data_IF_252395262920
#
_entry.id   IF_252395262920
#
_cell.length_a   1.000
_cell.length_b   1.000
_cell.length_c   1.000
_cell.angle_alpha   90.00
_cell.angle_beta   90.00
_cell.angle_gamma   90.00
#
_symmetry.space_group_name_H-M   'P 1'
#
loop_
_entity.id
_entity.type
_entity.pdbx_description
1 polymer ?
#
# COMPACT_ATOMS: atom_id res chain seq x y z
N UNK A 1 -8.00 8.12 -24.89
CA UNK A 1 -8.36 7.54 -24.02
C UNK A 1 -7.98 8.83 -22.82
N UNK A 2 -9.07 9.31 -22.13
CA UNK A 2 -8.35 9.94 -21.13
C UNK A 2 -7.77 9.31 -19.68
N UNK A 3 -6.30 9.99 -19.27
CA UNK A 3 -5.86 8.92 -18.20
C UNK A 3 -7.26 9.03 -17.08
N UNK A 4 -7.07 8.05 -16.24
CA UNK A 4 -8.12 8.22 -15.09
C UNK A 4 -7.32 9.48 -14.03
N UNK A 5 -9.15 9.80 -13.61
CA UNK A 5 -8.66 11.63 -13.20
C UNK A 5 -7.88 10.51 -11.27
N UNK A 6 -6.84 11.44 -10.94
CA UNK A 6 -6.24 10.89 -9.51
C UNK A 6 -6.78 11.32 -8.42
N UNK A 7 -7.49 10.24 -7.61
CA UNK A 7 -8.06 10.70 -6.75
C UNK A 7 -6.97 11.40 -5.59
N UNK A 8 -5.96 11.70 -6.06
CA UNK A 8 -5.38 12.87 -4.72
C UNK A 8 -4.70 14.07 -5.35
N UNK A 9 -5.23 14.12 -6.52
CA UNK A 9 -4.90 15.52 -7.24
C UNK A 9 -3.81 15.16 -8.32
N UNK A 10 -3.51 16.49 -8.75
CA UNK A 10 -2.56 16.51 -10.42
C UNK A 10 -1.14 16.26 -9.24
N UNK A 11 -0.81 15.44 -10.04
CA UNK A 11 1.36 15.79 -9.89
C UNK A 11 1.77 16.48 -10.19
N UNK A 12 2.52 16.88 -8.88
CA UNK A 12 3.57 17.98 -9.24
C UNK A 12 4.86 17.48 -10.12
N UNK A 13 5.10 18.40 -11.27
CA UNK A 13 6.30 18.07 -11.68
C UNK A 13 6.02 16.96 -13.03
N UNK A 14 5.25 17.00 -13.47
CA UNK A 14 5.13 15.88 -15.09
C UNK A 14 5.17 14.28 -14.62
N UNK A 15 4.53 13.34 -15.31
CA UNK A 15 4.38 11.91 -14.89
C UNK A 15 5.05 11.17 -15.79
N UNK A 16 5.80 10.56 -14.32
CA UNK A 16 6.52 9.25 -14.65
C UNK A 16 5.34 8.30 -15.40
N UNK A 17 5.31 7.68 -16.39
CA UNK A 17 4.13 6.88 -16.79
C UNK A 17 4.35 5.72 -15.97
N UNK A 18 3.45 5.01 -15.97
CA UNK A 18 3.85 3.76 -15.06
C UNK A 18 4.27 2.42 -16.14
N UNK A 19 5.11 2.12 -15.43
CA UNK A 19 5.70 0.97 -16.52
C UNK A 19 4.82 -0.15 -16.79
N UNK A 20 4.51 -0.55 -18.34
CA UNK A 20 3.33 -1.66 -18.71
C UNK A 20 2.77 -2.75 -17.91
N UNK A 21 4.04 -2.93 -17.02
CA UNK A 21 3.47 -4.42 -16.43
C UNK A 21 2.75 -3.79 -14.89
N UNK A 22 2.72 -2.49 -14.56
CA UNK A 22 1.41 -1.95 -13.84
C UNK A 22 0.30 -1.39 -14.23
N UNK A 23 0.26 -1.72 -15.45
CA UNK A 23 -1.14 -1.95 -16.32
C UNK A 23 -2.34 -2.86 -15.81
N UNK A 24 -2.84 -2.48 -15.62
CA UNK A 24 -4.54 -3.19 -15.12
C UNK A 24 -4.35 -4.32 -16.63
N UNK A 25 -4.40 -5.86 -16.37
CA UNK A 25 -4.56 -6.58 -17.22
C UNK A 25 -5.83 -6.37 -17.91
N UNK A 26 -5.83 -5.98 -19.48
CA UNK A 26 -7.86 -5.58 -20.06
C UNK A 26 -8.68 -6.47 -19.88
N UNK A 27 -7.94 -7.95 -20.12
CA UNK A 27 -8.67 -9.22 -20.59
C UNK A 27 -8.29 -10.03 -19.47
N UNK A 28 -9.11 -10.64 -18.41
CA UNK A 28 -9.06 -11.84 -18.06
C UNK A 28 -10.42 -12.67 -17.82
N UNK A 29 -10.41 -13.52 -18.68
CA UNK A 29 -11.26 -14.14 -19.20
C UNK A 29 -12.05 -15.24 -18.05
N UNK A 30 -10.91 -15.34 -16.92
CA UNK A 30 -11.46 -16.34 -16.06
C UNK A 30 -11.04 -15.43 -14.91
N UNK A 31 -12.34 -15.12 -14.30
CA UNK A 31 -11.99 -14.43 -13.19
C UNK A 31 -12.03 -14.97 -11.32
N UNK A 32 -11.56 -16.50 -11.81
CA UNK A 32 -11.15 -16.83 -10.51
C UNK A 32 -9.68 -16.07 -9.55
N UNK A 33 -9.27 -15.14 -9.87
CA UNK A 33 -8.19 -14.17 -9.43
C UNK A 33 -8.98 -12.62 -9.77
N UNK A 34 -8.76 -11.68 -8.84
CA UNK A 34 -9.13 -10.43 -9.06
C UNK A 34 -8.02 -9.79 -8.98
N UNK A 35 -7.71 -8.75 -9.84
CA UNK A 35 -6.47 -7.86 -10.07
C UNK A 35 -6.52 -6.33 -10.24
N UNK A 36 -5.96 -5.50 -8.44
CA UNK A 36 -6.42 -4.59 -8.61
C UNK A 36 -6.79 -3.79 -9.71
N UNK A 37 -7.39 -2.47 -10.20
CA UNK A 37 -7.46 -1.90 -11.48
C UNK A 37 -8.31 -2.81 -12.32
N UNK A 38 -8.46 -3.91 -12.21
CA UNK A 38 -9.20 -4.72 -13.74
C UNK A 38 -10.79 -4.41 -13.80
N UNK A 39 -10.92 -3.84 -12.96
CA UNK A 39 -12.84 -3.62 -12.74
C UNK A 39 -13.03 -2.19 -12.13
N UNK A 40 -14.31 -0.69 -12.62
CA UNK A 40 -14.24 -0.08 -11.75
C UNK A 40 -15.06 -0.39 -10.04
N UNK A 41 -14.18 -0.02 -9.00
CA UNK A 41 -15.34 -0.49 -8.24
C UNK A 41 -16.55 1.07 -8.57
N UNK A 42 -17.94 0.63 -8.43
CA UNK A 42 -18.92 1.34 -8.05
C UNK A 42 -18.90 2.58 -6.79
N UNK A 43 -19.00 3.44 -7.09
CA UNK A 43 -19.42 4.30 -6.01
C UNK A 43 -20.23 4.18 -4.95
N UNK A 44 -19.62 3.96 -3.60
CA UNK A 44 -20.30 3.59 -2.29
C UNK A 44 -20.32 1.77 -1.91
N UNK A 45 -19.43 1.31 -3.46
CA UNK A 45 -19.01 0.12 -2.96
C UNK A 45 -17.63 -0.12 -2.48
N UNK A 46 -17.28 -1.04 -1.52
CA UNK A 46 -16.44 -1.20 -0.84
C UNK A 46 -15.52 -2.85 -1.57
N UNK A 47 -14.37 -2.89 -1.37
CA UNK A 47 -13.86 -4.47 -2.06
C UNK A 47 -12.58 -4.12 -0.89
N UNK A 48 -12.96 -5.49 -0.13
CA UNK A 48 -11.44 -6.33 0.56
C UNK A 48 -10.81 -7.34 0.22
N UNK A 49 -9.57 -7.44 0.31
CA UNK A 49 -8.78 -8.21 -0.41
C UNK A 49 -7.58 -8.89 1.12
N UNK A 50 -7.43 -9.78 0.90
CA UNK A 50 -6.98 -10.38 2.13
C UNK A 50 -5.39 -10.46 1.26
N UNK A 51 -4.43 -10.02 1.73
CA UNK A 51 -2.80 -9.91 0.88
C UNK A 51 -1.90 -10.68 2.03
N UNK A 52 -2.12 -10.78 3.09
CA UNK A 52 -1.36 -11.98 4.71
C UNK A 52 -2.61 -12.17 5.41
N UNK A 53 -2.48 -13.29 5.77
CA UNK A 53 -3.08 -13.54 7.07
C UNK A 53 -2.53 -14.28 8.19
N UNK A 54 -1.48 -14.56 8.17
CA UNK A 54 -0.01 -14.94 8.91
C UNK A 54 0.30 -14.44 9.87
N UNK A 55 -0.06 -15.32 11.46
CA UNK A 55 0.61 -14.77 12.78
C UNK A 55 1.94 -15.20 12.68
N UNK A 56 2.94 -14.45 13.63
CA UNK A 56 4.09 -14.97 14.00
C UNK A 56 4.13 -16.33 14.56
N UNK A 57 4.96 -17.46 14.09
CA UNK A 57 6.01 -17.42 12.97
C UNK A 57 5.29 -17.23 11.48
N UNK A 58 6.02 -16.86 10.67
CA UNK A 58 5.72 -16.83 9.61
C UNK A 58 5.72 -18.29 8.08
N UNK A 59 4.83 -18.35 7.76
CA UNK A 59 4.48 -19.53 7.20
C UNK A 59 5.59 -19.28 5.58
N UNK A 60 5.91 -20.35 5.05
CA UNK A 60 6.21 -19.88 3.10
C UNK A 60 5.49 -19.53 1.76
N UNK A 61 3.97 -19.89 2.66
CA UNK A 61 3.12 -19.93 1.45
C UNK A 61 1.99 -18.76 1.50
N UNK A 62 2.22 -18.22 2.96
CA UNK A 62 1.07 -17.04 3.61
C UNK A 62 2.34 -15.64 4.28
N UNK A 63 2.13 -14.67 3.37
CA UNK A 63 2.36 -13.16 4.29
C UNK A 63 1.57 -12.99 5.46
N UNK A 64 2.77 -11.79 6.18
CA UNK A 64 1.94 -11.33 7.59
C UNK A 64 0.70 -11.06 7.27
N UNK A 65 -0.03 -10.47 8.54
CA UNK A 65 -1.01 -9.99 8.40
C UNK A 65 -1.32 -8.54 7.62
N UNK A 66 -1.91 -8.33 6.32
CA UNK A 66 -2.65 -7.10 5.68
C UNK A 66 -4.05 -7.39 4.68
N UNK A 67 -4.25 -6.76 5.17
CA UNK A 67 -6.00 -6.09 4.20
C UNK A 67 -5.44 -4.97 3.56
N UNK A 68 -6.01 -5.05 2.24
CA UNK A 68 -6.15 -3.98 1.24
C UNK A 68 -7.70 -3.70 1.46
N UNK A 69 -7.87 -2.31 1.56
CA UNK A 69 -9.74 -1.95 1.69
C UNK A 69 -9.74 -0.90 0.52
N UNK A 70 -9.79 -1.68 -0.67
CA UNK A 70 -10.83 -0.62 -2.19
C UNK A 70 -11.78 -0.11 -1.20
N UNK A 71 -12.36 1.75 -1.26
CA UNK A 71 -13.27 2.14 -1.85
C UNK A 71 -13.25 2.26 -2.89
N UNK A 72 -14.75 2.59 -3.73
CA UNK A 72 -14.93 2.99 -5.28
C UNK A 72 -15.63 4.19 -5.29
N UNK A 73 -14.85 4.77 -6.28
CA UNK A 73 -15.38 6.55 -6.57
C UNK A 73 -15.87 6.74 -7.74
N UNK A 74 -16.68 5.76 -7.94
CA UNK A 74 -17.50 5.90 -9.60
C UNK A 74 -16.33 6.11 -11.06
N UNK A 75 -14.88 6.40 -10.33
CA UNK A 75 -13.92 6.56 -11.05
C UNK A 75 -12.91 5.11 -11.50
N UNK A 76 -11.95 5.27 -12.71
CA UNK A 76 -10.87 4.26 -13.16
C UNK A 76 -10.00 3.62 -11.69
N UNK A 77 -9.89 5.07 -10.73
CA UNK A 77 -8.91 4.58 -9.60
C UNK A 77 -9.61 4.42 -7.63
N UNK A 78 -9.96 2.96 -7.47
CA UNK A 78 -10.38 3.83 -5.78
C UNK A 78 -9.84 4.19 -5.27
N UNK A 79 -10.29 4.50 -4.18
CA UNK A 79 -9.34 5.08 -3.05
C UNK A 79 -8.77 3.79 -2.14
N UNK A 80 -7.44 3.70 -1.76
CA UNK A 80 -6.86 2.69 -1.12
C UNK A 80 -6.61 2.49 0.41
N UNK A 81 -6.71 1.71 1.07
CA UNK A 81 -6.27 1.90 2.66
C UNK A 81 -5.79 0.36 2.57
N UNK A 82 -4.40 0.54 3.42
CA UNK A 82 -3.73 -0.59 3.67
C UNK A 82 -4.47 -0.91 5.56
N UNK A 83 -4.80 -2.62 5.80
CA UNK A 83 -4.79 -2.29 7.31
C UNK A 83 -3.66 -3.50 7.69
N UNK A 84 -2.98 -2.95 8.44
CA UNK A 84 -1.45 -3.69 8.55
C UNK A 84 -0.75 -3.77 7.60
N UNK A 85 0.57 -4.33 7.47
CA UNK A 85 1.18 -4.51 6.61
C UNK A 85 2.46 -5.38 6.95
N UNK A 86 2.14 -6.46 7.26
CA UNK A 86 2.77 -7.55 8.14
C UNK A 86 4.13 -8.29 6.80
N UNK A 87 5.26 -9.24 7.40
CA UNK A 87 6.52 -9.41 6.70
C UNK A 87 5.40 -10.25 5.10
N UNK A 88 6.02 -9.74 4.11
CA UNK A 88 6.02 -10.21 2.48
C UNK A 88 4.40 -10.11 2.12
N UNK A 89 3.65 -8.68 2.61
CA UNK A 89 2.64 -8.56 1.88
C UNK A 89 2.72 -7.58 0.99
N UNK A 90 3.87 -6.72 1.11
CA UNK A 90 4.04 -5.52 -0.11
C UNK A 90 4.37 -6.56 -1.47
N UNK A 91 4.94 -7.95 -1.45
CA UNK A 91 5.08 -8.60 -2.28
C UNK A 91 3.91 -9.19 -2.93
N UNK A 92 2.83 -9.56 -2.05
CA UNK A 92 1.45 -9.94 -2.36
C UNK A 92 1.02 -8.83 -3.30
N UNK A 93 0.84 -7.84 -2.59
CA UNK A 93 0.12 -6.35 -3.27
C UNK A 93 0.71 -5.97 -4.49
N UNK A 94 1.90 -5.72 -4.47
CA UNK A 94 2.76 -5.82 -6.13
C UNK A 94 2.70 -6.79 -7.21
N UNK A 95 2.48 -7.86 -6.45
CA UNK A 95 1.88 -9.36 -7.17
C UNK A 95 0.48 -9.40 -8.03
N UNK A 96 -0.55 -8.70 -7.40
CA UNK A 96 -1.81 -8.24 -7.39
C UNK A 96 -1.80 -6.76 -8.57
N UNK A 97 -0.38 -6.58 -8.73
CA UNK A 97 -0.20 -5.20 -9.34
C UNK A 97 -0.97 -3.89 -8.87
N UNK A 98 -0.88 -3.67 -7.42
CA UNK A 98 -0.97 -2.38 -6.64
C UNK A 98 0.14 -1.62 -6.98
N UNK A 99 -0.18 -0.68 -8.09
CA UNK A 99 0.98 0.41 -7.94
C UNK A 99 1.73 0.89 -6.94
N UNK A 100 2.61 0.84 -6.78
CA UNK A 100 3.34 0.86 -5.28
C UNK A 100 3.25 2.34 -5.24
N UNK A 101 2.88 3.54 -6.26
CA UNK A 101 2.18 5.08 -5.88
C UNK A 101 1.19 5.26 -5.54
N UNK A 102 0.30 4.10 -4.99
CA UNK A 102 -0.92 4.36 -4.64
C UNK A 102 -1.06 3.37 -2.56
N UNK A 103 0.57 3.19 -2.58
CA UNK A 103 0.33 2.95 -1.23
C UNK A 103 0.76 3.93 -0.17
N UNK A 104 -0.11 4.46 0.13
CA UNK A 104 -0.45 5.60 0.89
C UNK A 104 -1.08 5.90 2.38
N UNK A 105 -1.64 5.39 2.65
CA UNK A 105 -2.74 5.17 3.68
C UNK A 105 -2.06 3.87 4.45
N UNK A 106 -1.94 3.42 5.61
CA UNK A 106 -1.42 2.73 6.18
C UNK A 106 -1.95 2.44 7.75
N UNK A 107 -3.27 1.79 7.96
CA UNK A 107 -3.80 1.98 9.72
C UNK A 107 -3.10 0.67 10.39
N UNK A 108 -2.62 0.75 11.38
CA UNK A 108 -1.98 -0.63 11.77
C UNK A 108 -3.30 -0.89 13.34
N UNK A 109 -3.27 -2.08 13.49
CA UNK A 109 -3.97 -2.40 14.03
C UNK A 109 -2.99 -2.42 16.07
N UNK A 110 -1.86 -2.38 15.52
CA UNK A 110 -1.11 -2.38 16.86
C UNK A 110 0.35 -2.68 16.08
N UNK A 111 1.50 -2.45 17.32
CA UNK A 111 2.65 -2.32 16.78
C UNK A 111 3.80 -3.64 17.09
N UNK A 112 3.05 -4.59 17.18
CA UNK A 112 3.88 -5.68 16.84
C UNK A 112 4.77 -6.00 15.28
N UNK A 113 5.61 -6.42 15.36
CA UNK A 113 6.48 -6.85 13.93
C UNK A 113 6.12 -7.37 12.92
N UNK A 114 5.23 -8.21 13.43
CA UNK A 114 4.20 -9.15 12.55
C UNK A 114 3.37 -7.94 11.60
N UNK A 115 2.64 -7.00 12.24
CA UNK A 115 1.61 -6.36 11.45
C UNK A 115 2.38 -5.30 10.61
N UNK A 116 3.89 -5.01 10.79
CA UNK A 116 4.31 -3.60 10.34
C UNK A 116 5.68 -4.35 9.76
N UNK A 117 6.46 -5.07 9.77
CA UNK A 117 7.80 -6.04 9.24
C UNK A 117 8.10 -4.94 7.94
N UNK A 118 7.04 -5.31 6.92
CA UNK A 118 7.43 -4.47 5.21
C UNK A 118 7.21 -3.11 5.13
N UNK A 119 6.75 -1.96 6.06
CA UNK A 119 6.67 -0.74 6.14
C UNK A 119 7.99 -0.25 5.74
N UNK A 120 8.75 -0.33 6.57
CA UNK A 120 10.23 0.26 6.55
C UNK A 120 11.16 -0.39 5.17
N UNK A 121 10.78 -1.77 4.66
CA UNK A 121 10.99 -1.89 3.13
C UNK A 121 9.90 -1.49 2.01
N UNK A 122 8.63 -0.95 1.92
CA UNK A 122 8.31 -0.47 1.19
C UNK A 122 8.32 1.21 1.14
N UNK A 123 8.83 1.87 1.97
CA UNK A 123 8.73 3.53 2.50
C UNK A 123 9.71 3.96 1.42
N UNK A 124 10.85 3.62 1.30
CA UNK A 124 11.76 4.12 0.43
C UNK A 124 11.43 3.86 -1.20
N UNK A 125 11.27 2.61 -1.18
CA UNK A 125 10.70 2.11 -2.72
C UNK A 125 9.80 2.83 -3.38
N UNK A 126 8.44 2.76 -2.38
CA UNK A 126 7.32 3.66 -3.43
C UNK A 126 7.84 5.03 -3.45
N UNK A 127 8.31 5.49 -2.95
CA UNK A 127 8.82 7.30 -3.04
C UNK A 127 9.82 6.95 -4.67
N UNK A 128 10.60 6.35 -4.47
CA UNK A 128 11.24 6.05 -5.83
C UNK A 128 10.36 5.48 -6.89
N UNK A 129 9.72 5.06 -6.80
CA UNK A 129 8.40 4.28 -7.82
C UNK A 129 7.85 5.39 -8.14
N UNK A 130 7.40 6.72 -7.26
CA UNK A 130 7.23 7.54 -7.87
C UNK A 130 5.86 8.63 -7.15
N UNK A 131 6.09 7.46 -5.56
CA UNK A 131 4.87 7.85 -4.73
C UNK A 131 5.29 9.69 -4.19
N UNK A 132 4.38 10.84 -4.97
CA UNK A 132 3.99 11.98 -4.56
C UNK A 132 3.60 12.68 -3.22
N UNK A 133 2.71 11.28 -2.94
CA UNK A 133 1.86 11.74 -1.52
C UNK A 133 2.88 11.41 -0.41
N UNK A 134 2.66 11.83 0.73
CA UNK A 134 3.39 11.56 2.17
C UNK A 134 2.67 10.16 2.52
N UNK A 135 3.50 9.31 3.01
CA UNK A 135 2.74 8.16 3.56
C UNK A 135 2.30 8.61 5.27
N UNK A 136 1.37 8.20 5.13
CA UNK A 136 0.72 8.37 6.19
C UNK A 136 0.01 6.91 7.04
N UNK A 137 0.46 7.18 7.98
CA UNK A 137 0.59 6.03 9.02
C UNK A 137 -0.62 6.25 10.52
N UNK A 138 -1.88 5.18 10.51
CA UNK A 138 -2.28 5.11 11.62
C UNK A 138 -2.54 4.04 12.51
N UNK A 139 -2.41 5.06 14.00
CA UNK A 139 -2.02 3.24 14.43
C UNK A 139 -1.83 4.01 15.95
N UNK A 140 -2.10 2.72 17.34
CA UNK A 140 -1.95 3.40 18.39
C UNK A 140 -1.01 4.56 18.66
N UNK A 141 -1.47 5.76 20.05
CA UNK A 141 -0.74 6.13 20.51
C UNK A 141 0.03 6.01 21.28
N UNK A 142 -0.50 4.65 22.06
CA UNK A 142 0.58 4.29 23.01
C UNK A 142 0.08 4.65 24.45
N UNK A 143 0.52 3.43 25.23
CA UNK A 143 0.58 3.81 27.30
C UNK A 143 1.57 4.89 27.34
N UNK A 144 2.50 5.35 26.49
CA UNK A 144 3.49 6.37 26.68
C UNK A 144 3.56 7.26 25.30
N UNK A 145 4.34 8.25 25.13
CA UNK A 145 4.25 9.01 23.32
C UNK A 145 5.62 8.03 22.98
N UNK A 146 6.67 7.49 24.15
CA UNK A 146 7.52 5.87 23.36
C UNK A 146 7.27 4.98 22.48
N UNK A 147 5.42 4.46 23.30
CA UNK A 147 5.08 3.41 22.84
C UNK A 147 4.65 3.34 21.38
N UNK A 148 4.49 4.94 20.95
CA UNK A 148 3.09 4.84 19.78
C UNK A 148 4.07 4.91 18.34
N UNK A 149 3.01 5.13 18.02
CA UNK A 149 3.04 5.10 16.21
C UNK A 149 3.78 6.04 16.08
N UNK A 150 3.55 7.74 16.18
CA UNK A 150 4.22 8.84 16.45
C UNK A 150 5.89 8.56 16.18
N UNK A 151 6.07 7.84 17.58
CA UNK A 151 7.53 7.71 18.19
C UNK A 151 8.17 6.39 17.09
N UNK A 152 7.88 5.43 16.95
CA UNK A 152 7.68 4.36 15.70
C UNK A 152 8.22 5.26 14.25
N UNK A 153 7.50 5.81 13.96
CA UNK A 153 7.55 6.19 12.31
C UNK A 153 8.95 7.31 12.04
N UNK A 154 8.68 8.07 13.29
CA UNK A 154 10.34 8.82 13.64
C UNK A 154 11.11 8.09 13.08
N UNK A 155 11.42 7.81 14.28
CA UNK A 155 12.73 5.95 14.27
C UNK A 155 12.97 5.42 13.19
N UNK A 156 11.85 5.14 12.88
CA UNK A 156 11.72 4.53 10.78
C UNK A 156 12.47 5.21 9.95
N UNK A 157 11.95 6.88 9.99
CA UNK A 157 13.41 7.37 9.45
C UNK A 157 14.05 7.69 9.65
N UNK A 158 14.75 7.83 10.67
CA UNK A 158 16.04 8.01 11.29
C UNK A 158 16.66 6.90 10.60
N UNK A 159 15.91 5.31 10.66
CA UNK A 159 16.62 4.19 10.42
C UNK A 159 16.89 4.35 8.87
N UNK A 160 16.42 5.25 8.38
CA UNK A 160 15.89 4.99 6.14
C UNK A 160 17.03 6.33 5.95
N UNK A 161 17.04 7.03 7.20
CA UNK A 161 17.84 8.52 6.67
C UNK A 161 18.65 8.01 5.50
N UNK A 162 20.15 7.23 5.49
CA UNK A 162 20.45 6.78 4.63
C UNK A 162 20.37 6.75 2.97
N UNK A 163 19.30 5.92 2.82
CA UNK A 163 18.52 5.81 1.35
C UNK A 163 17.63 7.32 0.90
N UNK A 164 17.10 8.09 2.42
CA UNK A 164 16.72 9.23 1.64
C UNK A 164 17.25 9.77 1.47
N UNK A 165 19.27 10.52 2.12
CA UNK A 165 19.88 11.41 1.28
C UNK A 165 20.72 11.05 0.15
N UNK A 166 20.52 9.43 0.00
CA UNK A 166 21.61 9.02 -1.46
C UNK A 166 20.49 9.02 -2.75
N UNK A 167 19.02 9.00 -2.40
CA UNK A 167 18.45 9.43 -3.58
C UNK A 167 17.67 10.10 -3.99
#
# INVERSE_FOLDING_TARGET
MTQPSNPYGPRPGGGISLPDYYRPMTTINNRNVYFPGTEVLPEGEMRIIVLGSTPWPPTRSQAGTCILVECGTGQAQPRRFFVDMGNGSVKNALAMQVPPMYINDIFLSHLHGDHYADIPYMYPFTAWAGRWQPLRLYGPSGATPELGIKHMAKHMREMLRWHEENF
#
